data_IF_411180038903
#
_entry.id   IF_411180038903
#
_cell.length_a   1.000
_cell.length_b   1.000
_cell.length_c   1.000
_cell.angle_alpha   90.00
_cell.angle_beta   90.00
_cell.angle_gamma   90.00
#
_symmetry.space_group_name_H-M   'P 1'
#
loop_
_entity.id
_entity.type
_entity.pdbx_description
1 polymer ?
#
# COMPACT_ATOMS: atom_id res chain seq x y z
N UNK A 1 6.00 -22.32 -35.34
CA UNK A 1 7.70 -21.59 -36.63
C UNK A 1 8.03 -21.14 -35.64
N UNK A 2 9.43 -21.28 -35.07
CA UNK A 2 10.11 -20.17 -33.93
C UNK A 2 11.04 -19.95 -34.31
N UNK A 3 10.97 -18.47 -34.21
CA UNK A 3 12.58 -17.41 -34.96
C UNK A 3 13.16 -17.49 -33.49
N UNK A 4 14.39 -18.01 -34.23
CA UNK A 4 15.61 -18.15 -33.25
C UNK A 4 16.29 -16.68 -33.20
N UNK A 5 16.44 -15.84 -32.19
CA UNK A 5 17.39 -14.52 -32.39
C UNK A 5 18.80 -15.25 -32.67
N UNK A 6 19.54 -14.73 -33.14
CA UNK A 6 21.40 -15.09 -33.79
C UNK A 6 21.78 -13.86 -32.66
N UNK A 7 23.03 -14.34 -32.41
CA UNK A 7 24.01 -13.00 -31.93
C UNK A 7 24.79 -12.24 -33.84
N UNK A 8 24.09 -10.86 -33.63
CA UNK A 8 25.13 -9.81 -34.41
C UNK A 8 25.99 -8.90 -33.79
N UNK A 9 27.16 -9.68 -34.14
CA UNK A 9 28.56 -8.38 -33.10
C UNK A 9 28.06 -7.55 -32.94
N UNK A 10 28.72 -6.32 -31.53
CA UNK A 10 29.01 -5.31 -31.72
C UNK A 10 27.76 -4.48 -30.65
N UNK A 11 27.92 -4.26 -29.88
CA UNK A 11 26.68 -3.25 -28.62
C UNK A 11 25.48 -3.62 -28.82
N UNK A 12 24.59 -4.14 -28.44
CA UNK A 12 23.03 -4.24 -28.50
C UNK A 12 22.85 -4.64 -26.66
N UNK A 13 22.75 -3.50 -25.94
CA UNK A 13 22.04 -3.87 -24.39
C UNK A 13 20.32 -4.22 -24.70
N UNK A 14 20.08 -5.76 -24.85
CA UNK A 14 19.05 -5.87 -24.50
C UNK A 14 18.60 -5.87 -22.63
N UNK A 15 17.46 -4.64 -22.71
CA UNK A 15 17.39 -4.29 -21.53
C UNK A 15 16.00 -5.39 -22.00
N UNK A 16 15.78 -6.60 -21.08
CA UNK A 16 15.14 -7.28 -20.30
C UNK A 16 14.97 -6.54 -19.41
N UNK A 17 14.34 -5.66 -19.32
CA UNK A 17 13.12 -5.39 -18.28
C UNK A 17 12.39 -6.36 -18.07
N UNK A 18 12.43 -7.03 -16.43
CA UNK A 18 11.77 -8.17 -16.43
C UNK A 18 10.40 -6.97 -15.67
N UNK A 19 9.00 -6.96 -16.72
CA UNK A 19 7.65 -5.97 -16.21
C UNK A 19 7.35 -6.43 -14.70
N UNK A 20 7.60 -7.90 -14.28
CA UNK A 20 7.80 -8.07 -12.72
C UNK A 20 8.38 -7.14 -11.96
N UNK A 21 9.77 -7.37 -12.53
CA UNK A 21 10.65 -6.74 -11.44
C UNK A 21 10.53 -4.83 -11.34
N UNK A 22 9.75 -4.17 -12.43
CA UNK A 22 9.44 -3.82 -12.54
C UNK A 22 8.11 -2.63 -11.88
N UNK A 23 6.88 -3.70 -11.77
CA UNK A 23 6.12 -3.65 -10.66
C UNK A 23 6.30 -3.82 -9.59
N UNK A 24 7.24 -4.97 -9.21
CA UNK A 24 7.58 -5.29 -8.05
C UNK A 24 8.45 -3.86 -7.12
N UNK A 25 8.83 -3.29 -8.14
CA UNK A 25 10.00 -2.24 -7.81
C UNK A 25 8.67 -0.64 -7.26
N UNK A 26 7.94 -0.69 -8.04
CA UNK A 26 6.96 0.69 -8.25
C UNK A 26 5.89 -0.05 -6.94
N UNK A 27 5.87 -1.11 -6.71
CA UNK A 27 4.76 -1.48 -5.45
C UNK A 27 6.08 -1.42 -3.94
N UNK A 28 7.25 -1.38 -4.18
CA UNK A 28 8.42 -0.99 -3.38
C UNK A 28 8.15 0.47 -2.64
N UNK A 29 8.55 1.33 -3.88
CA UNK A 29 8.43 2.77 -3.76
C UNK A 29 6.58 3.04 -2.98
N UNK A 30 5.62 2.52 -3.45
CA UNK A 30 4.53 3.34 -3.04
C UNK A 30 4.35 2.47 -1.68
N UNK A 31 4.86 1.52 -1.37
CA UNK A 31 4.74 1.10 -0.03
C UNK A 31 5.50 2.14 0.95
N UNK A 32 6.80 1.96 0.64
CA UNK A 32 7.71 3.49 1.50
C UNK A 32 7.10 4.72 1.33
N UNK A 33 6.55 5.22 0.35
CA UNK A 33 5.96 6.62 0.76
C UNK A 33 4.28 6.43 1.67
N UNK A 34 3.58 5.29 1.69
CA UNK A 34 2.53 5.02 2.51
C UNK A 34 3.20 4.96 3.81
N UNK A 35 4.10 4.24 3.83
CA UNK A 35 4.58 4.26 5.43
C UNK A 35 5.02 5.60 5.64
N UNK A 36 5.58 6.20 5.09
CA UNK A 36 6.37 7.65 5.18
C UNK A 36 5.15 8.67 5.76
N UNK A 37 4.20 8.56 4.96
CA UNK A 37 3.02 9.74 4.99
C UNK A 37 2.49 8.83 6.26
N UNK A 38 1.91 8.05 6.53
CA UNK A 38 1.27 7.27 7.40
C UNK A 38 1.72 6.25 9.10
N UNK A 39 2.84 5.95 8.73
CA UNK A 39 3.46 5.09 9.51
C UNK A 39 3.51 5.32 11.30
N UNK A 40 3.45 6.83 11.08
CA UNK A 40 2.71 6.54 12.55
C UNK A 40 1.79 6.14 13.58
N UNK A 41 0.51 6.05 12.24
CA UNK A 41 -0.62 5.92 12.76
C UNK A 41 -1.07 4.39 12.31
N UNK A 42 -0.56 3.48 11.47
CA UNK A 42 -0.72 2.68 10.76
C UNK A 42 0.45 1.69 10.56
N UNK A 43 -0.04 0.49 10.89
CA UNK A 43 1.09 -0.67 9.88
C UNK A 43 0.38 -0.96 9.02
N UNK A 44 1.17 -0.61 7.80
CA UNK A 44 0.97 -0.71 6.09
C UNK A 44 1.62 -1.74 5.46
N UNK A 45 1.34 -2.95 4.85
CA UNK A 45 1.96 -3.57 4.01
C UNK A 45 0.95 -4.40 3.24
N UNK A 46 1.38 -5.08 2.34
CA UNK A 46 1.01 -6.15 0.96
C UNK A 46 1.16 -7.34 1.04
N UNK A 47 0.10 -7.79 0.23
CA UNK A 47 -0.07 -9.76 0.41
C UNK A 47 -0.09 -9.60 -1.43
N UNK A 48 1.39 -10.57 -1.23
CA UNK A 48 0.58 -11.34 -2.69
C UNK A 48 0.87 -12.67 -2.14
N UNK A 49 -0.71 -13.34 -2.53
CA UNK A 49 -0.90 -14.65 -2.84
C UNK A 49 -0.62 -15.41 -4.02
N UNK A 50 0.43 -16.12 -4.50
CA UNK A 50 0.78 -16.49 -5.33
C UNK A 50 -0.30 -16.53 -6.34
N UNK A 51 -0.39 -15.51 -7.48
CA UNK A 51 -1.45 -15.67 -8.49
C UNK A 51 -2.25 -15.64 -8.90
N UNK A 52 -2.81 -14.72 -7.34
CA UNK A 52 -3.35 -13.59 -7.32
C UNK A 52 -2.88 -12.53 -7.51
N UNK A 53 -4.32 -10.92 -7.33
CA UNK A 53 -4.03 -9.55 -7.51
C UNK A 53 -3.70 -9.42 -5.93
N UNK A 54 -2.89 -8.74 -6.10
CA UNK A 54 -1.82 -7.83 -4.59
C UNK A 54 -3.08 -7.47 -4.04
N UNK A 55 -3.11 -7.27 -2.82
CA UNK A 55 -4.27 -6.80 -2.19
C UNK A 55 -3.08 -5.66 -0.80
N UNK A 56 -4.01 -4.71 -0.59
CA UNK A 56 -3.01 -3.23 0.15
C UNK A 56 -3.73 -3.58 1.13
N UNK A 57 -2.96 -3.87 2.33
CA UNK A 57 -3.75 -3.32 3.68
C UNK A 57 -2.85 -2.69 4.63
N UNK A 58 -4.23 -1.43 5.62
CA UNK A 58 -3.54 -0.81 6.43
C UNK A 58 -4.21 -1.17 8.07
N UNK A 59 -4.00 -1.89 8.71
CA UNK A 59 -4.22 -1.16 10.45
C UNK A 59 -3.61 -0.53 11.23
N UNK A 60 -4.79 -0.18 11.96
CA UNK A 60 -4.20 0.73 13.09
C UNK A 60 -3.42 0.69 13.99
N UNK A 61 -2.37 1.23 14.27
CA UNK A 61 -0.90 1.10 15.81
C UNK A 61 -2.21 0.92 17.10
N UNK A 62 -2.97 2.23 16.98
CA UNK A 62 -3.85 2.52 18.68
C UNK A 62 -5.32 2.14 18.16
N UNK A 63 -5.63 1.35 19.48
CA UNK A 63 -7.30 1.47 19.18
C UNK A 63 -8.25 2.43 19.16
N UNK A 64 -9.58 2.44 17.98
CA UNK A 64 -9.86 3.40 17.48
C UNK A 64 -11.07 3.43 19.31
N UNK A 65 -11.52 4.57 19.47
CA UNK A 65 -12.53 4.75 20.91
C UNK A 65 -14.30 4.36 20.46
N UNK A 66 -14.38 3.81 20.81
CA UNK A 66 -16.17 3.84 20.44
C UNK A 66 -16.82 5.01 20.15
N UNK A 67 -16.88 5.80 19.83
CA UNK A 67 -17.25 7.19 19.27
C UNK A 67 -16.62 7.24 18.19
N UNK A 68 -15.19 7.18 18.15
CA UNK A 68 -14.65 6.87 17.05
C UNK A 68 -15.80 5.18 15.33
N UNK A 69 -15.69 4.37 16.80
CA UNK A 69 -16.70 3.51 15.86
C UNK A 69 -17.77 3.73 15.19
N UNK A 70 -18.64 4.29 15.86
CA UNK A 70 -19.64 4.73 15.78
C UNK A 70 -20.16 5.85 14.89
N UNK A 71 -18.65 6.44 14.06
CA UNK A 71 -18.91 7.85 13.35
C UNK A 71 -17.88 6.54 12.10
N UNK A 72 -18.06 4.89 12.21
CA UNK A 72 -17.91 4.35 10.84
C UNK A 72 -16.58 4.29 10.76
N UNK A 73 -14.86 4.93 11.68
CA UNK A 73 -14.19 4.17 11.36
C UNK A 73 -13.52 2.95 11.38
N UNK A 74 -12.29 2.45 10.74
CA UNK A 74 -11.84 1.13 10.61
C UNK A 74 -10.67 1.09 11.36
N UNK A 75 -10.87 0.12 11.96
CA UNK A 75 -9.62 -0.54 12.63
C UNK A 75 -8.53 -0.98 11.61
N UNK A 76 -8.82 -1.62 10.50
CA UNK A 76 -8.31 -2.32 9.48
C UNK A 76 -8.78 -1.57 7.83
N UNK A 77 -7.87 -1.47 7.03
CA UNK A 77 -8.72 -0.90 5.49
C UNK A 77 -7.97 -2.01 4.92
N UNK A 78 -8.18 -2.41 3.59
CA UNK A 78 -8.00 -3.21 2.91
C UNK A 78 -8.52 -2.75 1.17
N UNK A 79 -7.69 -2.67 0.80
CA UNK A 79 -7.66 -2.17 -0.45
C UNK A 79 -6.86 -2.76 -2.11
N UNK A 80 -7.17 -3.24 -2.99
CA UNK A 80 -6.58 -3.58 -4.50
C UNK A 80 -5.90 -2.77 -5.58
N UNK A 81 -5.38 -1.47 -4.52
CA UNK A 81 -3.88 -0.56 -4.92
C UNK A 81 -3.79 0.24 -4.05
N UNK A 82 -2.49 0.65 -4.02
CA UNK A 82 -2.40 1.81 -3.57
C UNK A 82 -2.81 3.14 -3.11
N UNK A 83 -3.04 3.38 -4.44
CA UNK A 83 -3.94 4.70 -4.57
C UNK A 83 -5.31 4.27 -3.52
N UNK A 84 -5.89 3.38 -3.62
CA UNK A 84 -7.48 3.07 -3.08
C UNK A 84 -7.07 3.41 -1.63
N UNK A 85 -5.83 2.76 -1.32
CA UNK A 85 -5.39 2.90 0.22
C UNK A 85 -5.44 3.99 0.94
N UNK A 86 -4.60 4.64 -0.12
CA UNK A 86 -4.34 6.32 0.29
C UNK A 86 -6.03 6.89 0.21
N UNK A 87 -6.80 6.89 -0.65
CA UNK A 87 -7.87 7.35 -0.25
C UNK A 87 -9.02 7.43 0.81
N UNK A 88 -8.77 6.10 1.10
CA UNK A 88 -9.55 5.44 2.79
C UNK A 88 -8.63 5.88 3.53
N UNK A 89 -7.23 5.77 3.72
CA UNK A 89 -6.39 6.16 4.46
C UNK A 89 -6.90 7.99 4.92
N UNK A 90 -6.78 8.83 3.91
CA UNK A 90 -7.48 10.32 3.85
C UNK A 90 -8.84 10.50 4.22
N UNK A 91 -9.93 9.13 4.48
CA UNK A 91 -10.85 10.01 5.06
C UNK A 91 -11.00 8.90 6.70
N UNK A 92 -9.80 8.19 7.24
CA UNK A 92 -9.85 7.98 8.36
C UNK A 92 -8.99 9.18 9.17
N UNK A 93 -9.68 9.76 10.67
CA UNK A 93 -9.18 10.91 11.23
C UNK A 93 -7.88 10.38 11.73
N UNK A 94 -7.09 11.45 11.45
CA UNK A 94 -5.89 11.51 12.51
C UNK A 94 -6.14 10.76 14.06
N UNK A 95 -5.36 9.88 14.80
CA UNK A 95 -5.51 9.27 15.76
C UNK A 95 -5.61 10.21 17.08
N UNK A 96 -5.62 11.86 16.66
CA UNK A 96 -5.69 12.86 18.18
C UNK A 96 -7.20 12.58 18.68
N UNK A 97 -6.95 13.02 19.73
CA UNK A 97 -7.83 12.83 20.56
C UNK A 97 -9.06 13.78 20.13
N UNK A 98 -10.51 12.99 20.03
CA UNK A 98 -11.51 13.90 20.06
C UNK A 98 -11.19 14.20 21.15
N UNK A 99 -11.48 15.90 22.15
CA UNK A 99 -11.47 16.10 23.50
C UNK A 99 -12.19 15.34 24.47
N UNK A 100 -10.90 15.20 25.43
CA UNK A 100 -11.68 14.43 26.75
C UNK A 100 -12.69 15.65 26.75
N UNK A 101 -13.94 15.81 26.68
CA UNK A 101 -15.26 16.18 27.28
C UNK A 101 -14.38 16.15 28.53
N UNK A 102 -13.89 17.10 29.21
CA UNK A 102 -14.09 17.91 30.52
C UNK A 102 -15.47 18.07 30.88
N UNK A 103 -16.30 16.67 31.20
CA UNK A 103 -17.73 16.73 31.91
C UNK A 103 -17.41 17.67 32.98
N UNK A 104 -18.53 18.68 33.05
CA UNK A 104 -18.61 19.43 34.10
C UNK A 104 -19.26 18.12 35.64
#
# INVERSE_FOLDING_TARGET
MTGRPRLIGGTTWIIVSDPQARDDAHDAAELTALRRAYGHTWSIWRSRAGGAPAHWYASRRRALTPAARMLGFHPTLAAHSADRLRVLLERQPPPTDLPMQHAP
#
